data_IF_887414061030
#
_entry.id   IF_887414061030
#
_cell.length_a   1.000
_cell.length_b   1.000
_cell.length_c   1.000
_cell.angle_alpha   90.00
_cell.angle_beta   90.00
_cell.angle_gamma   90.00
#
_symmetry.space_group_name_H-M   'P 1'
#
loop_
_entity.id
_entity.type
_entity.pdbx_description
1 polymer ?
#
# COMPACT_ATOMS: atom_id res chain seq x y z
N UNK A 1 18.68 1.73 3.17
CA UNK A 1 17.90 2.44 2.44
C UNK A 1 17.22 3.29 3.01
N UNK A 2 16.95 4.88 3.54
CA UNK A 2 16.49 5.65 4.15
C UNK A 2 16.36 6.72 3.19
N UNK A 3 15.03 7.60 3.19
CA UNK A 3 14.74 8.58 2.17
C UNK A 3 15.16 9.82 2.73
N UNK A 4 15.83 10.82 2.04
CA UNK A 4 16.15 11.99 2.57
C UNK A 4 15.12 13.40 2.49
N UNK A 5 14.68 13.24 1.84
CA UNK A 5 13.56 14.70 1.81
C UNK A 5 12.16 13.98 1.85
N UNK A 6 11.77 12.64 1.25
CA UNK A 6 10.23 12.66 1.62
C UNK A 6 9.96 12.03 3.10
N UNK A 7 9.42 11.87 3.71
CA UNK A 7 8.24 11.33 5.11
C UNK A 7 8.39 9.97 5.01
N UNK A 8 8.95 9.28 4.12
CA UNK A 8 8.51 8.14 3.78
C UNK A 8 9.47 6.85 4.52
N UNK A 9 8.64 5.71 4.95
CA UNK A 9 9.25 4.92 5.90
C UNK A 9 9.13 3.87 5.05
N UNK A 10 9.82 2.51 5.08
CA UNK A 10 9.56 1.46 4.56
C UNK A 10 9.56 0.67 5.25
N UNK A 11 9.35 -0.95 5.36
CA UNK A 11 9.59 -2.14 6.14
C UNK A 11 10.39 -2.71 6.23
N UNK A 12 10.80 -3.25 7.95
CA UNK A 12 12.12 -4.14 7.72
C UNK A 12 11.91 -4.73 6.70
N UNK A 13 11.24 -5.86 6.61
CA UNK A 13 11.02 -6.90 5.97
C UNK A 13 10.14 -6.74 4.92
N UNK A 14 10.77 -8.19 3.66
CA UNK A 14 10.41 -7.23 2.44
C UNK A 14 9.81 -9.36 2.27
N UNK A 15 9.21 -8.65 0.48
CA UNK A 15 8.61 -9.63 0.45
C UNK A 15 9.40 -10.14 -1.31
N UNK A 16 9.62 -11.43 -1.23
CA UNK A 16 10.41 -12.19 -2.54
C UNK A 16 9.67 -13.53 -3.17
N UNK A 17 8.69 -13.62 -2.37
CA UNK A 17 7.71 -14.57 -2.64
C UNK A 17 5.81 -14.64 -1.91
N UNK A 18 5.36 -15.54 -2.61
CA UNK A 18 3.70 -15.31 -1.93
C UNK A 18 2.84 -14.59 -2.12
N UNK A 19 1.92 -14.57 -1.47
CA UNK A 19 0.76 -13.62 -1.47
C UNK A 19 0.57 -13.25 0.34
N UNK A 20 0.95 -11.79 0.52
CA UNK A 20 1.29 -10.87 1.72
C UNK A 20 -0.15 -9.89 1.94
N UNK A 21 -0.50 -9.85 3.23
CA UNK A 21 -1.58 -9.02 3.47
C UNK A 21 -1.67 -8.71 4.99
N UNK A 22 -1.65 -6.94 5.17
CA UNK A 22 -1.97 -6.28 5.95
C UNK A 22 -2.90 -5.16 5.95
N UNK A 23 -3.16 -4.81 7.10
CA UNK A 23 -4.57 -3.82 7.42
C UNK A 23 -3.74 -2.47 7.43
N UNK A 24 -4.15 -1.20 7.39
CA UNK A 24 -3.50 -0.17 7.96
C UNK A 24 -4.92 0.81 8.45
N UNK A 25 -5.17 1.34 9.90
CA UNK A 25 -5.85 2.68 10.40
C UNK A 25 -5.27 4.18 10.01
N UNK A 26 -5.62 4.30 8.97
CA UNK A 26 -5.49 5.18 7.62
C UNK A 26 -5.62 6.73 8.72
N UNK A 27 -5.35 8.14 8.65
CA UNK A 27 -5.37 9.28 9.01
C UNK A 27 -6.07 10.07 7.93
N UNK A 28 -5.38 11.29 7.94
CA UNK A 28 -6.56 12.36 7.40
C UNK A 28 -5.42 12.75 5.51
N UNK A 29 -4.31 12.06 5.95
CA UNK A 29 -3.27 12.67 4.83
C UNK A 29 -2.10 11.38 4.62
N UNK A 30 -2.34 10.36 3.86
CA UNK A 30 -1.57 9.25 3.71
C UNK A 30 -0.89 9.05 1.87
N UNK A 31 0.17 8.15 2.38
CA UNK A 31 0.25 7.41 0.90
C UNK A 31 1.10 6.10 1.13
N UNK A 32 0.64 4.72 0.59
CA UNK A 32 0.40 3.72 1.31
C UNK A 32 0.62 2.84 -0.15
N UNK A 33 1.45 1.97 -0.20
CA UNK A 33 1.33 1.17 -1.02
C UNK A 33 2.55 0.02 -1.01
N UNK A 34 3.62 -0.12 -2.43
CA UNK A 34 4.43 -0.99 -2.43
C UNK A 34 5.39 -0.42 -3.00
N UNK A 35 7.29 -0.84 -2.62
CA UNK A 35 7.97 0.00 -3.71
C UNK A 35 9.00 -1.76 -3.58
N UNK A 36 9.20 -1.49 -5.00
CA UNK A 36 10.88 -2.29 -5.13
C UNK A 36 11.96 -1.95 -4.13
N UNK A 37 13.46 -2.97 -4.20
CA UNK A 37 14.42 -2.44 -3.68
C UNK A 37 15.30 -1.35 -4.52
N UNK A 38 15.16 -1.83 -5.73
CA UNK A 38 15.94 -0.45 -6.56
C UNK A 38 15.11 0.70 -6.95
N UNK A 39 14.10 1.28 -6.27
CA UNK A 39 13.81 2.30 -6.45
C UNK A 39 14.31 3.47 -5.96
N UNK A 40 14.24 4.65 -6.51
CA UNK A 40 15.18 5.95 -6.36
C UNK A 40 14.54 6.06 -4.82
N UNK A 41 15.22 6.78 -3.52
CA UNK A 41 14.74 7.00 -2.45
C UNK A 41 15.43 8.64 -2.21
N UNK A 42 16.29 9.31 -2.95
CA UNK A 42 17.03 10.10 -2.76
C UNK A 42 16.49 11.36 -3.67
N UNK A 43 16.33 12.55 -2.90
CA UNK A 43 16.12 13.55 -4.00
C UNK A 43 14.85 13.77 -4.33
N UNK A 44 14.78 14.50 -5.55
CA UNK A 44 12.90 14.56 -6.17
C UNK A 44 12.80 13.42 -7.13
N UNK A 45 11.67 12.38 -6.67
CA UNK A 45 11.74 11.76 -7.67
C UNK A 45 9.50 11.79 -7.74
N UNK A 46 9.25 11.22 -8.53
CA UNK A 46 7.27 10.79 -8.79
C UNK A 46 7.44 9.13 -7.99
N UNK A 47 6.27 9.46 -7.69
CA UNK A 47 5.65 7.91 -7.27
C UNK A 47 4.92 7.21 -8.36
N UNK A 48 5.68 6.62 -9.18
CA UNK A 48 4.55 5.94 -10.21
C UNK A 48 4.98 4.47 -10.29
N UNK A 49 4.72 3.41 -11.00
CA UNK A 49 4.99 2.17 -11.61
C UNK A 49 5.97 2.09 -11.83
N UNK A 50 6.65 3.57 -13.18
CA UNK A 50 7.81 3.44 -13.64
C UNK A 50 9.07 3.56 -12.69
N UNK A 51 8.88 4.25 -11.95
CA UNK A 51 9.55 4.29 -10.40
C UNK A 51 9.59 3.31 -9.87
N UNK A 52 8.82 2.26 -9.82
CA UNK A 52 9.05 1.29 -9.07
C UNK A 52 8.51 1.44 -7.41
N UNK A 53 7.05 2.20 -7.57
CA UNK A 53 6.62 3.02 -6.55
C UNK A 53 5.04 1.73 -7.03
N UNK A 54 4.30 1.53 -6.24
CA UNK A 54 2.58 0.92 -6.45
C UNK A 54 1.65 1.16 -5.47
N UNK A 55 1.54 2.71 -5.29
CA UNK A 55 1.01 3.25 -3.88
C UNK A 55 -0.55 4.06 -4.19
N UNK A 56 -1.40 4.03 -3.38
CA UNK A 56 -2.91 5.06 -3.41
C UNK A 56 -2.30 6.45 -2.34
N UNK A 57 -2.87 7.37 -2.90
CA UNK A 57 -2.49 8.50 -2.16
C UNK A 57 -3.74 9.52 -1.48
N UNK A 58 -3.58 9.77 -0.84
CA UNK A 58 -5.43 10.28 -0.43
C UNK A 58 -4.75 11.54 0.72
N UNK A 59 -5.78 12.91 0.68
CA UNK A 59 -5.72 13.90 1.26
C UNK A 59 -7.08 13.65 1.80
N UNK A 60 -7.92 14.27 2.94
CA UNK A 60 -9.27 14.46 3.33
C UNK A 60 -9.18 15.92 3.90
N UNK A 61 -9.80 16.46 3.25
CA UNK A 61 -9.86 18.00 3.18
C UNK A 61 -11.14 18.36 2.72
N UNK A 62 -11.22 20.01 2.60
CA UNK A 62 -12.16 20.32 1.73
C UNK A 62 -12.10 20.27 0.12
N UNK A 63 -10.57 20.34 -0.07
CA UNK A 63 -10.14 19.49 -1.42
C UNK A 63 -10.25 18.07 -1.33
N UNK A 64 -10.55 17.18 -0.95
CA UNK A 64 -10.55 16.01 -0.38
C UNK A 64 -10.03 15.28 -2.00
N UNK A 65 -8.89 14.66 -1.78
CA UNK A 65 -8.02 13.98 -3.13
C UNK A 65 -7.89 12.05 -2.69
N UNK A 66 -8.09 11.64 -3.71
CA UNK A 66 -7.70 9.84 -3.41
C UNK A 66 -7.93 9.34 -4.88
N UNK A 67 -6.54 8.85 -4.89
CA UNK A 67 -5.87 8.37 -6.19
C UNK A 67 -5.23 7.29 -6.34
N UNK A 68 -4.76 6.48 -7.09
CA UNK A 68 -3.48 5.46 -7.34
C UNK A 68 -2.73 6.31 -8.24
N UNK A 69 -1.66 6.59 -8.51
CA UNK A 69 -0.19 6.66 -8.57
C UNK A 69 0.01 6.25 -9.47
N UNK A 70 -0.81 6.35 -10.42
CA UNK A 70 -0.04 5.74 -11.86
C UNK A 70 -0.01 6.83 -12.82
N UNK A 71 0.81 6.98 -14.31
CA UNK A 71 1.22 7.98 -14.72
C UNK A 71 0.68 7.77 -16.11
N UNK A 72 -0.35 8.34 -16.66
CA UNK A 72 -0.98 9.72 -15.76
C UNK A 72 -1.74 9.22 -14.65
N UNK A 73 -2.00 9.53 -14.00
CA UNK A 73 -2.29 9.71 -12.21
C UNK A 73 -3.92 9.05 -12.03
N UNK A 74 -4.73 8.33 -11.57
CA UNK A 74 -5.35 7.71 -11.70
C UNK A 74 -6.27 7.98 -10.62
N UNK A 75 -7.45 9.19 -10.89
CA UNK A 75 -8.44 10.00 -9.21
C UNK A 75 -9.23 8.69 -9.16
N UNK A 76 -9.61 8.49 -7.80
CA UNK A 76 -10.51 7.52 -7.33
C UNK A 76 -11.76 7.78 -6.76
N UNK A 77 -13.10 6.61 -6.55
CA UNK A 77 -14.23 7.71 -6.42
C UNK A 77 -13.81 8.20 -4.58
N UNK A 78 -14.06 8.91 -4.51
CA UNK A 78 -14.04 9.21 -2.61
C UNK A 78 -15.04 8.45 -2.26
N UNK A 79 -16.37 7.87 -2.32
CA UNK A 79 -16.90 6.79 -2.12
C UNK A 79 -16.37 5.56 -1.25
N UNK A 80 -15.21 5.69 -2.03
CA UNK A 80 -14.22 4.31 -1.84
C UNK A 80 -13.32 4.51 -1.01
N UNK A 81 -12.87 5.73 -0.43
CA UNK A 81 -11.70 6.14 0.59
C UNK A 81 -11.76 5.77 2.21
N UNK A 82 -11.31 4.75 1.98
CA UNK A 82 -11.04 4.02 3.42
C UNK A 82 -10.98 4.73 4.78
N UNK A 83 -11.44 4.46 5.76
CA UNK A 83 -10.53 4.65 7.47
C UNK A 83 -9.41 3.33 7.48
N UNK A 84 -10.30 2.49 7.40
CA UNK A 84 -9.38 1.22 7.41
C UNK A 84 -9.07 0.94 5.64
N UNK A 85 -7.57 0.43 5.67
CA UNK A 85 -7.40 0.02 3.79
C UNK A 85 -6.06 -1.33 4.38
N UNK A 86 -6.64 -1.92 3.65
CA UNK A 86 -6.62 -3.66 3.31
C UNK A 86 -5.52 -3.15 1.59
N UNK A 87 -4.28 -3.93 2.09
CA UNK A 87 -3.25 -4.11 1.18
C UNK A 87 -2.77 -5.64 0.95
N UNK A 88 -3.15 -6.09 -0.26
CA UNK A 88 -3.03 -7.49 -0.54
C UNK A 88 -1.95 -7.38 -2.02
N UNK A 89 -0.52 -8.10 -1.45
CA UNK A 89 0.28 -8.02 -2.95
C UNK A 89 0.59 -9.55 -3.23
N UNK A 90 0.57 -9.93 -4.10
CA UNK A 90 0.66 -11.17 -4.75
C UNK A 90 1.88 -11.05 -6.10
N UNK A 91 3.38 -11.69 -5.46
CA UNK A 91 4.32 -11.07 -6.08
C UNK A 91 5.18 -12.32 -7.60
N UNK A 92 3.53 -13.38 -7.34
CA UNK A 92 4.24 -14.30 -8.53
C UNK A 92 3.18 -13.65 -9.43
N UNK A 93 1.99 -13.42 -9.52
CA UNK A 93 1.01 -13.01 -9.94
C UNK A 93 1.58 -11.35 -10.42
N UNK A 94 2.39 -10.88 -9.67
CA UNK A 94 3.07 -9.34 -10.43
C UNK A 94 2.01 -8.30 -9.58
N UNK A 95 1.05 -8.53 -8.58
CA UNK A 95 -0.19 -7.44 -8.61
C UNK A 95 -0.16 -7.14 -6.96
N UNK A 96 -0.58 -5.71 -6.56
CA UNK A 96 -1.05 -5.50 -5.44
C UNK A 96 -2.06 -4.87 -5.56
N UNK A 97 -3.12 -5.14 -4.95
CA UNK A 97 -4.43 -4.87 -4.51
C UNK A 97 -5.08 -3.89 -3.31
N UNK A 98 -5.76 -2.86 -3.20
CA UNK A 98 -5.90 -2.27 -2.12
C UNK A 98 -7.72 -2.24 -2.15
N UNK A 99 -8.43 -2.11 -0.94
CA UNK A 99 -9.09 -2.84 -0.16
C UNK A 99 -10.22 -2.02 0.51
N UNK A 100 -10.95 -1.25 0.63
CA UNK A 100 -12.00 -0.92 2.17
C UNK A 100 -12.42 -1.72 2.94
N UNK A 101 -11.14 -2.03 4.49
CA UNK A 101 -12.06 -3.25 5.12
C UNK A 101 -13.18 -2.98 5.69
N UNK A 102 -13.92 -2.03 5.69
CA UNK A 102 -15.04 -1.52 6.40
C UNK A 102 -16.19 -2.24 5.87
N UNK A 103 -16.61 -2.12 4.73
CA UNK A 103 -17.06 -2.46 3.53
C UNK A 103 -16.75 -3.37 2.65
N UNK A 104 -15.49 -4.22 2.38
CA UNK A 104 -15.03 -4.97 2.06
C UNK A 104 -15.02 -5.27 0.54
N UNK A 105 -15.30 -3.81 -0.11
CA UNK A 105 -15.00 -2.97 -1.29
C UNK A 105 -13.36 -3.35 -1.86
N UNK A 106 -13.36 -3.59 -3.02
CA UNK A 106 -12.84 -3.45 -3.84
C UNK A 106 -11.98 -1.51 -4.27
N UNK A 107 -10.92 -1.56 -3.90
CA UNK A 107 -10.67 0.04 -4.32
C UNK A 107 -10.09 -0.23 -5.37
N UNK A 108 -8.72 -0.48 -5.46
CA UNK A 108 -8.16 -0.71 -7.05
C UNK A 108 -6.95 -1.80 -7.18
N UNK A 109 -6.45 -2.29 -8.29
CA UNK A 109 -5.07 -2.99 -7.95
C UNK A 109 -4.45 -2.83 -9.32
N UNK A 110 -2.93 -2.42 -9.10
CA UNK A 110 -2.01 -2.66 -10.11
C UNK A 110 -1.23 -3.75 -10.27
N UNK A 111 -1.64 -3.96 -11.74
CA UNK A 111 -1.43 -5.28 -12.72
C UNK A 111 0.09 -5.15 -13.06
N UNK A 112 0.76 -6.30 -13.35
CA UNK A 112 2.37 -6.23 -14.34
C UNK A 112 3.25 -5.80 -13.62
N UNK A 113 3.25 -5.84 -12.56
CA UNK A 113 4.66 -5.20 -11.78
C UNK A 113 5.72 -5.03 -12.53
N UNK A 114 6.51 -4.17 -12.61
CA UNK A 114 7.91 -4.28 -13.02
C UNK A 114 9.12 -4.62 -12.13
N UNK A 115 9.77 -5.82 -11.94
CA UNK A 115 10.46 -5.84 -11.27
C UNK A 115 11.56 -7.15 -11.69
N UNK A 116 12.94 -7.20 -11.86
CA UNK A 116 13.37 -8.81 -12.08
C UNK A 116 13.10 -10.13 -11.10
N UNK A 117 13.57 -10.93 -11.10
CA UNK A 117 13.03 -11.78 -10.28
C UNK A 117 13.79 -12.26 -8.90
N UNK A 118 12.70 -12.45 -8.21
CA UNK A 118 13.70 -12.28 -6.67
C UNK A 118 14.56 -10.75 -6.27
N UNK A 119 13.87 -10.38 -6.95
CA UNK A 119 13.75 -8.50 -6.04
C UNK A 119 13.26 -7.93 -4.97
N UNK A 120 13.33 -8.05 -4.39
CA UNK A 120 12.48 -7.74 -2.64
C UNK A 120 11.45 -6.49 -3.27
N UNK A 121 10.26 -6.75 -2.49
CA UNK A 121 8.83 -5.68 -2.62
C UNK A 121 9.35 -5.57 -1.28
N UNK A 122 8.67 -4.29 -0.94
CA UNK A 122 8.82 -3.72 0.99
C UNK A 122 6.99 -2.67 1.00
N UNK A 123 6.61 -3.13 1.57
CA UNK A 123 5.90 -2.21 2.38
C UNK A 123 6.23 -0.95 2.27
N UNK A 124 5.26 0.19 1.66
CA UNK A 124 5.69 1.53 1.72
C UNK A 124 4.85 2.48 2.38
N UNK A 125 5.22 3.29 3.11
CA UNK A 125 3.98 4.15 4.32
C UNK A 125 4.76 5.70 4.28
N UNK A 126 3.75 6.65 4.37
CA UNK A 126 4.10 7.87 4.70
C UNK A 126 2.66 8.67 4.95
N UNK A 127 2.78 9.66 6.13
CA UNK A 127 2.08 10.63 6.00
C UNK A 127 2.33 11.68 6.26
N UNK A 128 1.83 12.66 5.94
CA UNK A 128 1.58 14.56 6.06
C UNK A 128 0.82 14.60 7.06
N UNK A 129 0.20 14.07 8.03
CA UNK A 129 -0.68 14.60 9.12
C UNK A 129 0.11 14.55 10.42
N UNK A 130 0.02 15.50 11.36
CA UNK A 130 1.05 15.97 12.34
C UNK A 130 0.13 15.15 13.79
N UNK A 131 -1.10 15.55 13.46
CA UNK A 131 -2.25 14.62 14.59
C UNK A 131 -2.92 13.51 14.86
N UNK A 132 -2.65 12.76 14.17
CA UNK A 132 -2.86 11.31 14.14
C UNK A 132 -1.78 10.28 13.29
N UNK A 133 -1.65 9.67 14.07
CA UNK A 133 -0.31 8.44 13.28
C UNK A 133 -1.44 7.07 12.52
N UNK A 134 -0.55 7.03 11.45
CA UNK A 134 -0.87 5.75 10.81
C UNK A 134 -0.45 4.51 11.96
N UNK A 135 -1.61 3.87 11.56
CA UNK A 135 -1.27 2.48 12.70
C UNK A 135 -1.51 1.35 11.76
N UNK A 136 -0.38 0.42 12.13
CA UNK A 136 -0.79 -0.83 11.34
C UNK A 136 -1.19 -1.87 12.47
N UNK A 137 -2.32 -2.36 11.70
CA UNK A 137 -3.19 -3.29 12.88
C UNK A 137 -2.75 -4.80 12.57
N UNK A 138 -2.87 -5.51 13.82
CA UNK A 138 -2.35 -6.97 14.03
C UNK A 138 -2.97 -7.90 12.68
N UNK A 139 -2.31 -8.71 12.69
CA UNK A 139 -2.85 -9.68 11.62
C UNK A 139 -3.91 -10.67 12.20
N UNK A 140 -5.01 -10.83 11.74
CA UNK A 140 -6.28 -11.56 12.23
C UNK A 140 -5.58 -12.59 12.13
N UNK A 141 -5.72 -13.39 13.46
CA UNK A 141 -5.25 -14.79 13.38
C UNK A 141 -6.99 -15.33 12.98
N UNK A 142 -6.80 -15.91 12.08
CA UNK A 142 -7.86 -16.87 11.71
C UNK A 142 -7.67 -18.15 12.78
N UNK A 143 -8.24 -18.64 13.61
CA UNK A 143 -8.65 -19.48 14.44
C UNK A 143 -9.63 -20.52 13.43
N UNK A 144 -8.61 -21.61 12.78
CA UNK A 144 -8.94 -22.28 11.96
C UNK A 144 -9.45 -23.74 12.95
N UNK A 145 -10.49 -23.90 13.79
CA UNK A 145 -11.36 -24.81 14.23
C UNK A 145 -11.34 -26.22 13.29
N UNK A 146 -9.91 -27.27 13.32
CA UNK A 146 -10.04 -28.38 13.01
C UNK A 146 -11.70 -28.78 12.92
N UNK A 147 -11.68 -29.58 11.25
CA UNK A 147 -13.24 -30.21 10.89
C UNK A 147 -12.77 -32.03 11.98
N UNK A 148 -13.62 -32.06 13.37
CA UNK A 148 -13.70 -32.83 13.61
C UNK A 148 -14.89 -34.11 13.16
N UNK A 149 -13.71 -34.50 12.12
CA UNK A 149 -15.00 -35.95 11.43
C UNK A 149 -15.81 -36.37 12.71
N UNK A 150 -16.65 -36.63 12.75
CA UNK A 150 -17.71 -37.61 13.54
C UNK A 150 -18.34 -39.00 12.78
#
# INVERSE_FOLDING_TARGET
HRFDKERCVVSREAFTSGRHYWEVEVNDWWRIGVTRESAERKGYFSFSPQQGYWCLDSYRSDFSDFSALTDPETRLPLSLQPRKLGVCVDIEERKVSFYTVESRAHVYTFTDMVFPQGEKIYPVFYTGDSDKDLELLPAVSVEIKPVTDS
#
